data_IF_298821527655
#
_entry.id   IF_298821527655
#
_cell.length_a   1.000
_cell.length_b   1.000
_cell.length_c   1.000
_cell.angle_alpha   90.00
_cell.angle_beta   90.00
_cell.angle_gamma   90.00
#
_symmetry.space_group_name_H-M   'P 1'
#
loop_
_entity.id
_entity.type
_entity.pdbx_description
1 polymer ?
#
# COMPACT_ATOMS: atom_id res chain seq x y z
N UNK A 1 9.86 1.10 -27.43
CA UNK A 1 9.29 1.03 -26.45
C UNK A 1 10.60 0.74 -25.15
N UNK A 2 10.46 1.44 -24.37
CA UNK A 2 11.32 1.45 -23.65
C UNK A 2 10.95 0.86 -21.79
N UNK A 3 11.31 -0.47 -21.39
CA UNK A 3 10.98 -1.24 -20.43
C UNK A 3 11.12 -0.16 -19.04
N UNK A 4 10.46 0.63 -18.24
CA UNK A 4 10.44 1.25 -17.40
C UNK A 4 10.30 0.50 -15.88
N UNK A 5 10.52 -1.01 -16.03
CA UNK A 5 10.84 -2.16 -14.92
C UNK A 5 11.85 -2.22 -14.38
N UNK A 6 13.03 -1.50 -14.70
CA UNK A 6 14.51 -1.96 -14.54
C UNK A 6 15.03 -0.73 -13.57
N UNK A 7 14.36 0.46 -12.95
CA UNK A 7 14.48 1.54 -11.83
C UNK A 7 14.71 1.49 -10.62
N UNK A 8 13.86 -0.13 -10.12
CA UNK A 8 13.80 -0.16 -8.14
C UNK A 8 14.92 -1.63 -7.61
N UNK A 9 16.20 -1.17 -8.27
CA UNK A 9 17.41 -2.12 -7.60
C UNK A 9 18.52 -1.24 -6.76
N UNK A 10 18.17 0.10 -6.92
CA UNK A 10 19.10 1.46 -6.29
C UNK A 10 18.29 2.20 -5.57
N UNK A 11 18.16 1.70 -4.33
CA UNK A 11 17.78 2.95 -2.99
C UNK A 11 18.49 1.94 -2.13
N UNK A 12 19.43 3.44 -1.38
CA UNK A 12 20.85 3.62 -0.74
C UNK A 12 19.92 2.68 0.83
N UNK A 13 20.77 1.63 0.90
CA UNK A 13 21.01 0.69 2.57
C UNK A 13 21.43 1.77 3.26
N UNK A 14 20.56 3.53 3.68
CA UNK A 14 20.77 3.87 4.75
C UNK A 14 19.77 3.03 6.08
N UNK A 15 20.16 1.94 6.28
CA UNK A 15 19.61 0.73 6.98
C UNK A 15 19.28 1.31 8.39
N UNK A 16 18.02 2.15 9.06
CA UNK A 16 17.54 2.40 9.85
C UNK A 16 16.95 0.92 10.24
N UNK A 17 17.63 0.13 11.30
CA UNK A 17 17.44 -0.79 11.96
C UNK A 17 15.44 -1.04 12.21
N UNK A 18 14.99 -2.33 12.12
CA UNK A 18 13.42 -2.19 12.04
C UNK A 18 12.33 -1.15 11.83
N UNK A 19 13.22 -0.27 10.25
CA UNK A 19 12.06 0.23 9.96
C UNK A 19 10.92 -0.35 9.33
N UNK A 20 10.60 -1.93 9.07
CA UNK A 20 9.48 -2.25 8.45
C UNK A 20 8.22 -2.59 9.91
N UNK A 21 9.18 -3.04 10.70
CA UNK A 21 8.30 -3.06 12.11
C UNK A 21 7.99 -2.10 12.65
N UNK A 22 8.90 -0.80 12.25
CA UNK A 22 8.07 0.34 12.80
C UNK A 22 7.39 1.05 11.87
N UNK A 23 6.53 0.65 10.66
CA UNK A 23 6.46 1.33 9.52
C UNK A 23 4.90 0.04 9.90
N UNK A 24 5.19 -1.09 10.31
CA UNK A 24 3.43 -2.17 10.60
C UNK A 24 3.25 -2.30 12.42
N UNK A 25 4.18 -0.94 12.80
CA UNK A 25 3.57 -0.29 14.25
C UNK A 25 1.99 -0.09 14.23
N UNK A 26 1.54 -0.42 15.47
CA UNK A 26 -0.31 -0.35 15.45
C UNK A 26 -0.32 1.46 15.43
N UNK A 27 0.30 2.34 16.29
CA UNK A 27 0.18 4.00 16.02
C UNK A 27 0.70 4.20 14.69
N UNK A 28 1.23 3.75 13.79
CA UNK A 28 1.54 4.28 12.45
C UNK A 28 0.64 3.85 11.95
N UNK A 29 -0.30 2.44 11.54
CA UNK A 29 -1.23 2.46 11.14
C UNK A 29 -2.36 2.35 11.22
N UNK A 30 -2.55 3.09 12.19
CA UNK A 30 -3.78 4.17 12.39
C UNK A 30 -3.59 5.33 11.55
N UNK A 31 -2.50 5.92 11.71
CA UNK A 31 -2.14 7.08 11.14
C UNK A 31 -2.26 7.51 9.63
N UNK A 32 -1.92 5.70 9.04
CA UNK A 32 -2.02 5.98 7.65
C UNK A 32 -2.92 5.38 7.17
N UNK A 33 -4.33 4.73 8.11
CA UNK A 33 -5.47 4.70 8.03
C UNK A 33 -6.38 5.78 7.83
N UNK A 34 -5.83 7.06 8.85
CA UNK A 34 -6.96 8.37 8.93
C UNK A 34 -6.10 9.03 7.54
N UNK A 35 -5.32 9.01 6.95
CA UNK A 35 -4.88 9.69 5.38
C UNK A 35 -5.41 8.73 4.63
N UNK A 36 -5.58 7.64 4.31
CA UNK A 36 -5.97 7.09 3.42
C UNK A 36 -7.37 7.24 3.38
N UNK A 37 -8.24 7.50 4.67
CA UNK A 37 -9.84 7.74 4.65
C UNK A 37 -9.93 9.63 4.33
N UNK A 38 -8.83 10.00 4.28
CA UNK A 38 -9.21 11.64 3.92
C UNK A 38 -8.86 11.89 2.54
N UNK A 39 -8.40 11.11 1.48
CA UNK A 39 -7.65 11.72 0.63
C UNK A 39 -9.14 11.30 -0.43
N UNK A 40 -10.43 10.36 -0.26
CA UNK A 40 -11.43 10.32 -1.27
C UNK A 40 -10.87 9.59 -2.44
N UNK A 41 -9.88 8.80 -2.21
CA UNK A 41 -9.50 8.42 -3.75
C UNK A 41 -10.79 7.20 -4.30
N UNK A 42 -10.65 7.01 -5.61
CA UNK A 42 -11.21 5.84 -6.05
C UNK A 42 -11.29 4.74 -5.46
N UNK A 43 -12.44 3.52 -5.88
CA UNK A 43 -11.91 2.36 -5.59
C UNK A 43 -10.46 1.64 -6.43
N UNK A 44 -9.80 0.66 -5.78
CA UNK A 44 -9.15 -0.02 -6.36
C UNK A 44 -9.17 -1.32 -7.92
N UNK A 45 -8.62 -2.23 -8.21
CA UNK A 45 -8.97 -2.83 -8.96
C UNK A 45 -9.83 -3.61 -8.01
N UNK A 46 -10.10 -3.97 -7.08
CA UNK A 46 -11.20 -4.45 -6.24
C UNK A 46 -12.33 -4.00 -5.92
N UNK A 47 -12.07 -2.79 -6.31
CA UNK A 47 -13.94 -2.31 -6.41
C UNK A 47 -14.29 -1.75 -5.39
N UNK A 48 -13.43 -2.11 -4.38
CA UNK A 48 -13.80 -1.92 -2.51
C UNK A 48 -13.71 -0.45 -2.20
N UNK A 49 -14.77 0.11 -1.57
CA UNK A 49 -14.93 1.85 -0.54
C UNK A 49 -14.22 0.96 0.67
N UNK A 50 -13.98 2.59 1.51
CA UNK A 50 -13.44 2.63 2.75
C UNK A 50 -13.80 1.92 3.92
N UNK A 51 -15.15 1.55 3.42
CA UNK A 51 -15.47 1.13 4.91
C UNK A 51 -15.21 -0.77 4.38
N UNK A 52 -15.23 -1.12 2.99
CA UNK A 52 -15.69 -2.22 2.88
C UNK A 52 -13.95 -2.47 3.19
N UNK A 53 -13.12 -1.93 2.69
CA UNK A 53 -11.73 -2.39 2.92
C UNK A 53 -11.61 -1.92 4.46
N UNK A 54 -12.23 -1.34 5.17
CA UNK A 54 -11.53 -1.48 6.80
C UNK A 54 -12.06 -2.60 6.89
N UNK A 55 -13.03 -3.21 6.55
CA UNK A 55 -14.00 -4.46 7.29
C UNK A 55 -13.13 -5.70 6.58
N UNK A 56 -12.40 -5.99 5.33
CA UNK A 56 -11.57 -6.61 4.92
C UNK A 56 -10.32 -6.39 5.52
N UNK A 57 -10.05 -5.66 5.60
CA UNK A 57 -8.23 -5.36 6.93
C UNK A 57 -8.27 -5.93 8.32
N UNK A 58 -9.81 -5.72 9.05
CA UNK A 58 -9.83 -6.28 10.23
C UNK A 58 -9.85 -8.05 10.68
N UNK A 59 -9.94 -8.77 8.63
CA UNK A 59 -10.25 -10.22 8.83
C UNK A 59 -8.74 -10.53 8.54
N UNK A 60 -8.11 -9.91 7.60
CA UNK A 60 -7.44 -10.64 6.67
C UNK A 60 -5.27 -9.68 7.33
N UNK A 61 -5.84 -9.10 7.76
CA UNK A 61 -4.41 -7.55 8.75
C UNK A 61 -3.06 -9.14 9.09
N UNK A 62 -3.84 -10.41 10.16
CA UNK A 62 -2.90 -11.10 10.46
C UNK A 62 -1.96 -11.64 9.55
N UNK A 63 -2.50 -12.29 8.38
CA UNK A 63 -2.19 -12.80 7.43
C UNK A 63 -1.24 -11.83 6.42
N UNK A 64 -1.58 -10.51 5.96
CA UNK A 64 -1.10 -9.39 5.48
C UNK A 64 -0.09 -9.34 6.46
N UNK A 65 0.17 -9.20 7.59
CA UNK A 65 1.66 -8.63 8.37
C UNK A 65 2.29 -9.71 8.60
N UNK A 66 2.13 -11.03 8.50
CA UNK A 66 2.99 -12.14 8.12
C UNK A 66 3.77 -12.24 6.75
N UNK A 67 2.68 -12.22 5.44
CA UNK A 67 3.55 -11.80 4.41
C UNK A 67 4.16 -10.56 3.83
N UNK A 68 4.11 -9.31 4.69
CA UNK A 68 4.77 -8.58 4.27
C UNK A 68 6.23 -8.90 5.41
N UNK A 69 6.15 -9.21 5.99
CA UNK A 69 7.23 -9.75 7.58
C UNK A 69 8.25 -10.85 6.78
N UNK A 70 8.04 -11.83 6.10
CA UNK A 70 8.29 -12.84 5.63
C UNK A 70 8.77 -12.22 3.96
N UNK A 71 8.33 -10.61 3.41
CA UNK A 71 8.61 -11.04 1.93
C UNK A 71 7.89 -11.45 0.91
N UNK A 72 6.60 -12.21 1.11
CA UNK A 72 5.83 -13.24 0.39
C UNK A 72 4.52 -12.06 -0.25
N UNK A 73 4.12 -10.97 0.70
CA UNK A 73 3.08 -10.14 0.09
C UNK A 73 3.24 -9.70 -1.71
N UNK A 74 2.58 -9.84 -1.90
CA UNK A 74 2.11 -9.33 -3.66
C UNK A 74 0.94 -8.64 -3.34
N UNK A 75 1.12 -7.04 -3.71
CA UNK A 75 0.69 -6.12 -3.90
C UNK A 75 -0.41 -6.46 -4.88
N UNK A 76 -1.99 -5.84 -5.03
CA UNK A 76 -3.03 -6.05 -6.32
C UNK A 76 -2.23 -4.60 -7.00
N UNK A 77 -2.75 -4.96 -8.58
CA UNK A 77 -2.27 -4.06 -9.59
C UNK A 77 -3.23 -2.72 -9.37
N UNK A 78 -2.44 -1.47 -9.88
CA UNK A 78 -2.96 -0.43 -9.73
C UNK A 78 -4.13 -0.40 -10.99
N UNK A 79 -5.33 0.39 -10.16
CA UNK A 79 -6.45 0.60 -11.48
C UNK A 79 -6.32 1.62 -12.36
N UNK A 80 -6.49 1.49 -13.14
CA UNK A 80 -6.07 2.88 -14.65
C UNK A 80 -6.93 3.09 -14.55
N UNK A 81 -7.24 4.46 -14.30
CA UNK A 81 -7.97 5.67 -14.79
C UNK A 81 -7.76 6.39 -15.86
N UNK A 82 -8.32 6.92 -17.05
CA UNK A 82 -8.19 7.96 -17.98
C UNK A 82 -8.32 9.97 -17.48
N UNK A 83 -7.65 10.33 -17.38
CA UNK A 83 -7.89 11.76 -16.16
C UNK A 83 -7.79 12.83 -17.33
N UNK A 84 -8.37 13.64 -17.52
CA UNK A 84 -8.08 14.82 -18.69
C UNK A 84 -6.83 15.78 -17.55
N UNK A 85 -5.43 16.01 -18.55
CA UNK A 85 -5.15 16.88 -17.72
C UNK A 85 -5.63 18.05 -17.99
N UNK A 86 -5.43 19.59 -16.91
CA UNK A 86 -6.00 21.07 -17.02
C UNK A 86 -5.06 21.50 -18.33
N UNK A 87 -5.59 22.23 -19.00
CA UNK A 87 -5.11 23.43 -20.64
C UNK A 87 -3.96 23.87 -19.57
#
# INVERSE_FOLDING_TARGET
>A
MRDEARLAQQGQDSSVPGLLERALARENLIQAWKRVKANVGSAGVDGLDIEATKGMLQMAWPQVRDQLLNGSYRPLPVRRVQIPKPD
#
